data_IF_745826440148
#
_entry.id   IF_745826440148
#
_cell.length_a   1.000
_cell.length_b   1.000
_cell.length_c   1.000
_cell.angle_alpha   90.00
_cell.angle_beta   90.00
_cell.angle_gamma   90.00
#
_symmetry.space_group_name_H-M   'P 1'
#
loop_
_entity.id
_entity.type
_entity.pdbx_description
1 polymer ?
#
# COMPACT_ATOMS: atom_id res chain seq x y z
N UNK A 1 -22.74 1.80 33.38
CA UNK A 1 -21.40 2.62 33.49
C UNK A 1 -20.25 2.12 32.93
N UNK A 2 -19.86 1.84 31.97
CA UNK A 2 -19.38 2.92 31.26
C UNK A 2 -18.90 2.26 29.97
N UNK A 3 -19.89 1.86 29.03
CA UNK A 3 -19.37 1.67 27.54
C UNK A 3 -18.87 2.68 27.00
N UNK A 4 -17.23 2.84 26.95
CA UNK A 4 -16.21 3.89 26.57
C UNK A 4 -16.34 3.70 24.52
N UNK A 5 -17.63 4.06 24.09
CA UNK A 5 -17.82 4.29 22.54
C UNK A 5 -16.29 5.11 21.96
N UNK A 6 -15.45 3.74 22.17
CA UNK A 6 -14.42 4.22 20.64
C UNK A 6 -14.89 5.33 19.57
N UNK A 7 -14.56 6.22 19.92
CA UNK A 7 -15.04 7.36 18.81
C UNK A 7 -14.21 7.32 17.55
N UNK A 8 -15.43 6.92 16.38
CA UNK A 8 -15.13 6.71 15.11
C UNK A 8 -14.09 7.58 14.30
N UNK A 9 -12.85 7.60 14.64
CA UNK A 9 -11.63 8.70 14.10
C UNK A 9 -12.04 8.18 12.65
N UNK A 10 -12.10 9.57 11.89
CA UNK A 10 -11.96 9.58 10.27
C UNK A 10 -13.02 8.60 9.75
N UNK A 11 -13.24 8.97 8.12
CA UNK A 11 -13.88 8.22 7.14
C UNK A 11 -13.45 6.82 7.54
N UNK A 12 -14.97 6.20 7.58
CA UNK A 12 -14.13 4.32 6.51
C UNK A 12 -13.26 4.46 6.02
N UNK A 13 -12.17 4.01 6.59
CA UNK A 13 -10.78 3.50 5.68
C UNK A 13 -11.38 2.27 5.14
N UNK A 14 -10.56 2.35 3.75
CA UNK A 14 -10.92 0.86 2.40
C UNK A 14 -10.61 -0.37 3.48
N UNK A 15 -11.27 -1.18 3.51
CA UNK A 15 -11.32 -2.21 4.76
C UNK A 15 -11.46 -3.63 3.51
N UNK A 16 -9.47 -3.18 3.34
CA UNK A 16 -9.22 -4.55 3.04
C UNK A 16 -7.93 -5.20 4.09
N UNK A 17 -8.11 -6.56 3.48
CA UNK A 17 -7.55 -7.29 4.75
C UNK A 17 -6.73 -8.37 4.38
N UNK A 18 -6.68 -8.31 3.09
CA UNK A 18 -6.00 -9.92 2.38
C UNK A 18 -5.00 -9.39 1.07
N UNK A 19 -4.29 -9.69 0.75
CA UNK A 19 -3.99 -9.64 -0.42
C UNK A 19 -3.98 -11.45 -1.40
N UNK A 20 -4.15 -10.69 -2.50
CA UNK A 20 -4.13 -10.08 -3.57
C UNK A 20 -5.18 -8.92 -3.41
N UNK A 21 -4.68 -7.48 -3.38
CA UNK A 21 -5.80 -6.23 -3.76
C UNK A 21 -5.50 -5.36 -5.05
N UNK A 22 -6.70 -5.09 -5.23
CA UNK A 22 -6.90 -4.14 -6.17
C UNK A 22 -6.91 -2.52 -5.88
N UNK A 23 -6.04 -1.80 -6.00
CA UNK A 23 -5.73 -0.40 -6.12
C UNK A 23 -5.56 0.92 -6.57
N UNK A 24 -6.27 1.96 -6.89
CA UNK A 24 -5.69 2.65 -7.85
C UNK A 24 -4.61 4.05 -7.57
N UNK A 25 -4.03 4.00 -8.75
CA UNK A 25 -2.29 4.76 -8.25
C UNK A 25 -2.90 6.00 -8.38
N UNK A 26 -2.22 7.32 -7.39
CA UNK A 26 -2.66 8.12 -7.52
C UNK A 26 -1.66 9.02 -8.24
N UNK A 27 -2.26 10.23 -8.61
CA UNK A 27 -1.54 11.36 -9.27
C UNK A 27 0.28 11.77 -9.32
N UNK A 28 0.36 11.27 -7.83
CA UNK A 28 1.86 11.67 -7.42
C UNK A 28 2.41 10.06 -7.83
N UNK A 29 1.97 9.35 -8.15
CA UNK A 29 1.98 8.06 -8.51
C UNK A 29 2.68 7.18 -7.51
N UNK A 30 2.24 7.29 -6.69
CA UNK A 30 1.31 6.50 -5.05
C UNK A 30 0.72 5.76 -4.86
N UNK A 31 0.74 4.33 -4.22
CA UNK A 31 -0.40 3.64 -3.56
C UNK A 31 -0.56 3.36 -2.36
N UNK A 32 -1.03 3.36 -2.22
CA UNK A 32 -2.15 3.33 -0.99
C UNK A 32 -2.12 1.80 -0.51
N UNK A 33 -1.44 1.27 0.94
CA UNK A 33 -1.70 0.38 1.75
C UNK A 33 -2.52 0.42 2.53
N UNK A 34 -4.12 0.11 2.84
CA UNK A 34 -4.97 0.61 3.97
C UNK A 34 -4.51 0.16 5.16
N UNK A 35 -4.85 0.94 5.87
CA UNK A 35 -4.14 0.75 7.61
C UNK A 35 -4.67 -0.61 8.09
N UNK A 36 -5.80 -1.28 8.14
CA UNK A 36 -6.00 -2.70 8.21
C UNK A 36 -5.35 -3.59 7.89
N UNK A 37 -4.62 -3.82 6.71
CA UNK A 37 -4.20 -4.54 6.22
C UNK A 37 -2.54 -4.16 6.60
N UNK A 38 -1.57 -3.31 6.56
CA UNK A 38 -1.04 -2.60 7.74
C UNK A 38 -0.65 -3.44 8.67
N UNK A 39 -1.70 -3.25 9.27
CA UNK A 39 -2.07 -3.88 11.14
C UNK A 39 -1.77 -5.35 10.76
N UNK A 40 -2.70 -6.24 10.00
CA UNK A 40 -2.85 -7.71 9.83
C UNK A 40 -1.59 -8.04 9.27
N UNK A 41 -0.83 -7.70 8.08
CA UNK A 41 0.82 -7.73 8.00
C UNK A 41 1.19 -7.75 9.27
N UNK A 42 1.75 -7.02 10.05
CA UNK A 42 2.45 -6.56 11.04
C UNK A 42 3.53 -5.81 10.30
N UNK A 43 3.08 -5.03 9.63
CA UNK A 43 4.06 -4.22 9.04
C UNK A 43 4.30 -2.51 9.49
N UNK A 44 3.68 -2.18 10.20
CA UNK A 44 3.09 -0.93 10.74
C UNK A 44 4.78 -0.28 11.24
N UNK A 45 6.20 -1.11 11.51
CA UNK A 45 7.11 -0.60 12.13
C UNK A 45 8.16 -0.18 11.03
N UNK A 46 7.46 -0.84 9.52
CA UNK A 46 8.63 -0.79 8.43
C UNK A 46 8.67 0.33 7.55
N UNK A 47 10.13 0.62 7.22
CA UNK A 47 10.37 1.82 6.91
C UNK A 47 10.91 1.40 5.24
N UNK A 48 10.99 0.41 4.80
CA UNK A 48 11.21 -0.19 3.88
C UNK A 48 10.36 -1.62 3.22
N UNK A 49 9.75 -1.46 2.33
CA UNK A 49 9.26 -2.98 2.03
C UNK A 49 9.95 -3.72 0.30
N UNK A 50 9.46 -5.02 0.51
CA UNK A 50 9.53 -5.70 -1.49
C UNK A 50 7.90 -5.83 -1.58
N UNK A 51 7.68 -4.90 -2.78
CA UNK A 51 6.25 -5.18 -2.84
C UNK A 51 6.22 -5.56 -4.48
N UNK A 52 5.12 -7.07 -4.61
CA UNK A 52 5.03 -7.63 -5.91
C UNK A 52 3.71 -6.61 -6.45
N UNK A 53 3.77 -6.75 -7.19
CA UNK A 53 2.46 -5.67 -7.99
C UNK A 53 2.46 -6.68 -9.28
N UNK A 54 1.32 -6.95 -9.31
CA UNK A 54 0.52 -7.20 -10.71
C UNK A 54 -0.33 -5.98 -11.86
N UNK A 55 0.13 -6.10 -13.03
CA UNK A 55 -0.37 -5.27 -14.30
C UNK A 55 -0.14 -5.60 -15.65
N UNK A 56 -1.71 -5.32 -16.15
CA UNK A 56 -1.36 -5.59 -17.58
C UNK A 56 -0.80 -7.20 -17.95
N UNK A 57 -1.06 -7.88 -17.10
CA UNK A 57 -0.85 -9.67 -17.15
C UNK A 57 0.81 -9.46 -17.04
N UNK A 58 1.48 -8.56 -16.26
CA UNK A 58 3.00 -8.37 -15.76
C UNK A 58 2.97 -8.76 -14.17
N UNK A 59 3.69 -9.44 -14.09
CA UNK A 59 3.94 -9.22 -12.49
C UNK A 59 5.42 -8.53 -12.49
N UNK A 60 5.32 -7.85 -11.58
CA UNK A 60 6.64 -6.87 -10.93
C UNK A 60 6.86 -6.36 -9.34
N UNK A 61 8.28 -6.95 -9.14
CA UNK A 61 8.85 -7.21 -8.22
C UNK A 61 9.89 -5.91 -7.63
N UNK A 62 9.08 -4.53 -6.54
CA UNK A 62 9.62 -3.41 -6.23
C UNK A 62 10.07 -3.34 -5.22
N UNK A 63 11.49 -3.31 -5.57
CA UNK A 63 12.63 -3.92 -4.14
C UNK A 63 13.06 -2.64 -3.37
N UNK A 64 12.78 -2.61 -2.04
CA UNK A 64 13.44 -1.30 -1.43
C UNK A 64 12.28 -0.05 -1.44
N UNK A 65 11.38 -0.41 -1.81
CA UNK A 65 10.63 0.82 -1.84
C UNK A 65 10.23 1.51 0.01
N UNK A 66 10.36 2.72 -0.29
CA UNK A 66 9.87 2.82 1.17
C UNK A 66 8.47 3.21 0.79
N UNK A 67 8.02 2.92 2.49
CA UNK A 67 6.62 3.15 2.84
C UNK A 67 6.68 4.32 4.10
N UNK A 68 6.00 5.49 3.53
CA UNK A 68 5.44 7.11 3.36
C UNK A 68 4.53 6.56 4.33
N UNK A 69 4.47 7.03 5.93
CA UNK A 69 3.55 7.09 7.02
C UNK A 69 2.82 8.50 7.18
N UNK A 70 1.67 8.20 7.35
CA UNK A 70 0.80 9.48 7.27
C UNK A 70 0.66 9.71 8.95
N UNK A 71 -0.01 10.80 9.05
CA UNK A 71 0.53 11.22 10.11
C UNK A 71 -0.78 10.94 11.26
N UNK A 72 -2.20 10.16 10.83
CA UNK A 72 -3.19 10.14 11.69
C UNK A 72 -3.69 8.62 11.46
N UNK A 73 -2.61 7.45 10.62
CA UNK A 73 -3.54 6.97 10.56
C UNK A 73 -2.32 5.88 10.37
N UNK A 74 -2.54 4.23 10.09
CA UNK A 74 -1.37 3.25 10.23
C UNK A 74 -1.43 2.85 8.37
N UNK A 75 -2.07 3.49 7.63
CA UNK A 75 -2.21 3.42 5.99
C UNK A 75 -0.65 3.92 5.83
N UNK A 76 0.32 3.22 4.59
CA UNK A 76 1.21 3.50 4.59
C UNK A 76 0.86 3.58 2.98
N UNK A 77 2.34 4.78 2.51
CA UNK A 77 1.82 4.99 0.77
C UNK A 77 3.50 4.77 0.37
N UNK A 78 3.28 4.37 -1.01
CA UNK A 78 4.89 3.87 -1.38
C UNK A 78 4.58 4.50 -3.16
N UNK A 79 5.98 4.99 -3.53
CA UNK A 79 5.85 5.66 -4.53
C UNK A 79 6.39 4.14 -5.94
N UNK A 80 5.69 3.81 -6.57
CA UNK A 80 5.98 3.14 -8.27
C UNK A 80 6.94 3.94 -8.77
N UNK A 81 8.53 3.13 -8.49
CA UNK A 81 9.60 3.57 -9.50
C UNK A 81 9.83 4.13 -10.77
N UNK A 82 10.22 4.90 -11.31
CA UNK A 82 9.92 5.78 -12.35
C UNK A 82 10.51 4.76 -13.34
N UNK A 83 11.84 4.07 -13.00
CA UNK A 83 11.84 3.01 -14.17
C UNK A 83 10.85 1.78 -14.55
N UNK A 84 10.14 1.73 -13.29
CA UNK A 84 9.16 0.83 -13.53
C UNK A 84 8.02 1.24 -14.28
N UNK A 85 7.56 2.30 -13.59
CA UNK A 85 5.94 3.08 -14.58
C UNK A 85 6.66 3.04 -15.96
N UNK A 86 7.87 3.45 -16.37
CA UNK A 86 7.70 3.72 -18.04
C UNK A 86 8.24 2.59 -18.44
N UNK A 87 9.00 1.29 -17.67
CA UNK A 87 8.91 0.20 -18.23
C UNK A 87 7.47 -0.74 -18.62
N UNK A 88 6.89 -0.60 -18.01
CA UNK A 88 5.17 -0.81 -18.07
C UNK A 88 3.86 -0.29 -18.37
N UNK A 89 4.36 1.44 -18.55
CA UNK A 89 3.53 2.12 -19.15
C UNK A 89 2.55 2.35 -18.01
N UNK A 90 2.83 2.05 -16.05
CA UNK A 90 2.12 2.51 -15.47
C UNK A 90 1.69 3.84 -15.05
N UNK A 91 0.31 4.58 -15.11
CA UNK A 91 -0.49 5.91 -15.13
C UNK A 91 -0.71 6.14 -14.31
N UNK A 92 -0.94 7.29 -13.58
CA UNK A 92 -1.70 7.85 -12.95
C UNK A 92 -3.17 7.33 -12.63
N UNK A 93 -4.15 7.37 -11.77
CA UNK A 93 -5.41 6.48 -12.54
C UNK A 93 -5.48 5.63 -13.13
N UNK A 94 -4.52 4.61 -13.02
CA UNK A 94 -4.48 3.59 -13.46
C UNK A 94 -4.86 2.19 -12.07
N UNK A 95 -5.49 1.08 -12.48
CA UNK A 95 -5.60 -0.16 -11.25
C UNK A 95 -4.64 -1.06 -11.44
N UNK A 96 -3.95 -0.90 -10.32
CA UNK A 96 -2.94 -2.18 -9.94
C UNK A 96 -3.27 -2.87 -9.07
N UNK A 97 -2.81 -4.37 -9.10
CA UNK A 97 -3.31 -5.37 -7.87
C UNK A 97 -2.05 -5.57 -7.21
N UNK A 98 -2.03 -5.84 -5.32
CA UNK A 98 -0.90 -5.84 -4.79
C UNK A 98 -0.79 -7.26 -4.53
N UNK A 99 0.24 -7.58 -4.97
CA UNK A 99 0.45 -9.60 -4.69
C UNK A 99 0.74 -10.32 -3.63
N UNK A 100 2.23 -9.17 -2.98
CA UNK A 100 3.16 -9.33 -2.20
C UNK A 100 3.35 -8.28 -1.41
N UNK A 101 3.63 -8.13 -0.15
CA UNK A 101 4.42 -7.16 0.79
C UNK A 101 5.33 -7.57 1.81
N UNK A 102 6.77 -7.41 1.82
CA UNK A 102 7.56 -8.23 2.20
C UNK A 102 8.12 -7.30 2.70
N UNK A 103 9.10 -7.16 4.65
CA UNK A 103 9.81 -6.78 4.85
C UNK A 103 11.07 -6.69 3.84
N UNK A 104 11.56 -5.23 3.77
CA UNK A 104 12.66 -5.39 3.04
C UNK A 104 14.27 -6.17 3.62
N UNK A 105 14.51 -7.05 3.98
CA UNK A 105 16.29 -7.61 4.60
C UNK A 105 17.30 -6.87 3.44
N UNK A 106 18.29 -5.92 4.09
CA UNK A 106 19.42 -5.66 3.99
C UNK A 106 20.34 -7.71 3.45
#
# INVERSE_FOLDING_TARGET
>A
MDSRVLRKRGAPGIRVTKLPYKVRVYLNNQVLIPASLVRILGISGLKYAVITVAYNGVVVKLRGVKLLRTKHTDSRQFTIPREVREAYGIKPGDEVEIINIEPFRL
#
